data_IF_039709340971
#
_entry.id   IF_039709340971
#
_cell.length_a   1.000
_cell.length_b   1.000
_cell.length_c   1.000
_cell.angle_alpha   90.00
_cell.angle_beta   90.00
_cell.angle_gamma   90.00
#
_symmetry.space_group_name_H-M   'P 1'
#
loop_
_entity.id
_entity.type
_entity.pdbx_description
1 polymer ?
#
# COMPACT_ATOMS: atom_id res chain seq x y z
N UNK A 1 12.22 11.29 14.34
CA UNK A 1 12.90 10.17 13.20
C UNK A 1 11.42 10.06 12.06
N UNK A 2 11.65 9.76 10.85
CA UNK A 2 10.62 9.42 10.39
C UNK A 2 10.24 7.78 11.06
N UNK A 3 8.60 7.78 10.88
CA UNK A 3 8.22 6.80 11.13
C UNK A 3 7.98 5.14 9.97
N UNK A 4 8.40 4.55 10.17
CA UNK A 4 8.92 3.48 9.34
C UNK A 4 7.26 3.35 8.66
N UNK A 5 6.79 3.19 7.47
CA UNK A 5 5.87 2.68 6.71
C UNK A 5 5.85 1.38 6.43
N UNK A 6 4.87 0.38 6.19
CA UNK A 6 5.00 -0.75 4.86
C UNK A 6 5.08 0.03 3.56
N UNK A 7 6.35 -1.12 2.95
CA UNK A 7 6.54 -0.63 1.44
C UNK A 7 6.61 -1.96 0.85
N UNK A 8 5.63 -2.59 -0.12
CA UNK A 8 6.08 -3.31 -0.96
C UNK A 8 6.79 -2.39 -2.14
N UNK A 9 7.25 -3.38 -3.13
CA UNK A 9 8.12 -2.70 -3.92
C UNK A 9 7.88 -4.02 -5.57
N UNK A 10 7.30 -5.18 -5.01
CA UNK A 10 6.28 -5.93 -5.95
C UNK A 10 4.79 -5.77 -6.09
N UNK A 11 4.48 -4.79 -6.89
CA UNK A 11 3.21 -4.37 -6.51
C UNK A 11 2.19 -5.26 -7.49
N UNK A 12 2.73 -5.73 -7.97
CA UNK A 12 1.72 -6.82 -9.09
C UNK A 12 1.36 -8.16 -8.68
N UNK A 13 2.57 -8.77 -8.05
CA UNK A 13 2.37 -9.79 -6.74
C UNK A 13 1.84 -9.85 -5.60
N UNK A 14 1.85 -8.41 -4.77
CA UNK A 14 1.43 -7.76 -3.79
C UNK A 14 -0.86 -8.26 -4.54
N UNK A 15 -0.95 -7.72 -5.70
CA UNK A 15 -2.35 -7.47 -6.28
C UNK A 15 -2.65 -8.92 -6.00
N UNK A 16 -2.29 -9.46 -6.81
CA UNK A 16 -2.82 -11.07 -7.22
C UNK A 16 -2.72 -11.57 -5.63
N UNK A 17 -2.02 -11.42 -4.98
CA UNK A 17 -2.31 -11.75 -3.69
C UNK A 17 -3.81 -11.54 -2.66
N UNK A 18 -3.56 -10.31 -3.09
CA UNK A 18 -4.87 -9.46 -2.15
C UNK A 18 -6.15 -9.82 -3.10
N UNK A 19 -6.12 -10.48 -4.39
CA UNK A 19 -7.45 -10.92 -5.33
C UNK A 19 -7.31 -12.21 -4.26
N UNK A 20 -6.42 -13.15 -4.50
CA UNK A 20 -6.67 -14.52 -4.03
C UNK A 20 -7.26 -14.44 -2.50
N UNK A 21 -6.81 -13.35 -1.48
CA UNK A 21 -7.59 -13.55 -0.11
C UNK A 21 -9.04 -12.76 -0.55
N UNK A 22 -9.28 -11.90 -1.43
CA UNK A 22 -10.14 -11.80 -1.45
C UNK A 22 -11.57 -12.06 -1.95
N UNK A 23 -11.42 -13.23 -3.23
CA UNK A 23 -12.39 -13.99 -4.17
C UNK A 23 -11.97 -15.61 -3.81
N UNK A 24 -10.46 -16.09 -3.04
CA UNK A 24 -10.31 -17.63 -2.57
C UNK A 24 -9.41 -17.96 -3.67
N UNK A 25 -9.46 -17.61 -4.96
CA UNK A 25 -9.04 -17.99 -6.00
C UNK A 25 -7.37 -17.57 -6.06
N UNK A 26 -6.70 -18.91 -6.09
CA UNK A 26 -5.46 -18.52 -6.28
C UNK A 26 -5.00 -17.82 -7.57
N UNK A 27 -4.44 -16.15 -8.10
CA UNK A 27 -4.07 -15.82 -8.88
C UNK A 27 -2.42 -15.80 -8.82
N UNK A 28 -1.49 -16.14 -8.09
CA UNK A 28 -0.53 -16.82 -8.25
C UNK A 28 0.26 -17.51 -8.95
N UNK A 29 -0.71 -18.96 -8.86
CA UNK A 29 -0.46 -19.82 -10.00
C UNK A 29 0.73 -20.81 -9.57
N UNK A 30 0.75 -20.93 -8.43
CA UNK A 30 1.95 -21.35 -7.92
C UNK A 30 1.27 -22.53 -6.90
N UNK A 31 0.32 -22.98 -7.19
CA UNK A 31 0.40 -24.28 -6.43
C UNK A 31 0.35 -24.15 -4.69
N UNK A 32 0.53 -22.85 -4.33
CA UNK A 32 0.32 -22.86 -2.53
C UNK A 32 -1.09 -22.52 -2.20
N UNK A 33 -1.51 -22.24 -1.22
CA UNK A 33 -2.77 -21.42 -0.43
C UNK A 33 -2.66 -20.29 0.39
N UNK A 34 -3.72 -19.41 0.61
CA UNK A 34 -3.28 -17.97 0.78
C UNK A 34 -4.65 -18.04 1.82
N UNK A 35 -4.46 -18.41 2.52
CA UNK A 35 -5.56 -18.07 3.71
C UNK A 35 -5.73 -16.50 4.21
N UNK A 36 -6.77 -15.80 4.23
CA UNK A 36 -6.73 -14.53 5.09
C UNK A 36 -5.87 -14.47 6.41
N UNK A 37 -4.98 -13.90 6.49
CA UNK A 37 -3.96 -14.22 7.59
C UNK A 37 -4.93 -13.54 8.84
N UNK A 38 -4.64 -14.02 10.36
CA UNK A 38 -4.97 -13.21 11.20
C UNK A 38 -4.28 -12.81 12.17
N UNK A 39 -2.85 -13.16 11.89
CA UNK A 39 -1.28 -12.56 12.58
C UNK A 39 -0.38 -11.56 11.64
N UNK A 40 0.42 -11.00 12.54
CA UNK A 40 1.42 -10.52 11.52
C UNK A 40 2.32 -11.59 11.04
N UNK A 41 2.48 -12.66 11.96
CA UNK A 41 3.88 -13.96 11.61
C UNK A 41 3.08 -14.51 10.46
N UNK A 42 1.76 -14.71 10.47
CA UNK A 42 1.21 -15.40 9.05
C UNK A 42 1.17 -13.92 8.18
N UNK A 43 1.15 -13.11 8.03
CA UNK A 43 1.02 -12.28 6.98
C UNK A 43 2.55 -12.21 6.19
N UNK A 44 3.52 -11.82 7.32
CA UNK A 44 4.72 -12.00 6.92
C UNK A 44 4.91 -13.08 5.96
N UNK A 45 4.80 -14.95 6.69
CA UNK A 45 5.42 -15.69 6.30
C UNK A 45 4.36 -16.34 4.98
N UNK A 46 3.33 -15.48 4.47
CA UNK A 46 2.36 -15.74 3.29
C UNK A 46 3.02 -14.24 2.20
N UNK A 47 3.85 -13.18 3.15
CA UNK A 47 4.46 -12.16 1.78
C UNK A 47 5.54 -13.21 1.16
N UNK A 48 6.09 -13.84 2.19
CA UNK A 48 7.49 -14.86 2.20
C UNK A 48 7.52 -15.33 0.97
N UNK A 49 6.17 -16.30 0.89
CA UNK A 49 5.97 -17.64 0.35
C UNK A 49 5.33 -17.09 -1.30
N UNK A 50 4.81 -15.78 -1.27
CA UNK A 50 4.03 -15.10 -2.44
C UNK A 50 5.26 -14.34 -3.47
N UNK A 51 6.67 -14.53 -2.53
CA UNK A 51 7.58 -13.79 -3.04
C UNK A 51 7.05 -11.71 -2.91
N UNK A 52 6.36 -11.29 -2.43
CA UNK A 52 6.10 -10.09 -2.07
C UNK A 52 7.24 -9.25 -1.47
N UNK A 53 8.38 -9.15 -1.88
CA UNK A 53 9.28 -7.70 -1.49
C UNK A 53 8.49 -6.69 -0.75
N UNK A 54 8.32 -6.70 0.98
CA UNK A 54 7.56 -6.02 1.38
C UNK A 54 8.75 -5.44 2.44
N UNK A 55 8.61 -4.24 3.27
CA UNK A 55 9.15 -3.75 4.66
C UNK A 55 8.27 -3.84 5.22
N UNK A 56 8.01 -5.12 6.44
CA UNK A 56 6.73 -4.59 6.91
C UNK A 56 7.60 -3.90 8.40
N UNK A 57 6.67 -3.10 9.00
CA UNK A 57 7.47 -2.36 10.31
C UNK A 57 7.60 -3.36 10.99
N UNK A 58 8.49 -2.92 12.13
CA UNK A 58 8.59 -3.68 13.58
C UNK A 58 7.58 -3.21 14.97
N UNK A 59 7.21 -1.84 14.88
CA UNK A 59 6.03 -1.47 15.42
C UNK A 59 4.67 -1.97 15.17
N UNK A 60 4.74 -2.60 13.99
CA UNK A 60 3.31 -2.93 13.99
C UNK A 60 2.89 -4.64 14.59
N UNK A 61 2.16 -4.72 15.55
CA UNK A 61 1.37 -5.77 16.30
C UNK A 61 0.34 -6.09 16.05
N UNK A 62 -0.49 -5.76 15.33
CA UNK A 62 -1.82 -6.66 14.55
C UNK A 62 -1.79 -6.19 13.21
N UNK A 63 -2.57 -7.08 12.56
CA UNK A 63 -3.06 -6.54 11.10
C UNK A 63 -4.97 -6.93 11.45
N UNK A 64 -5.09 -6.22 10.06
CA UNK A 64 -6.53 -6.10 9.83
C UNK A 64 -6.77 -6.17 8.61
N UNK A 65 -7.60 -7.09 7.88
CA UNK A 65 -8.53 -7.32 6.90
C UNK A 65 -9.90 -7.03 7.34
N UNK A 66 -10.03 -6.03 6.26
CA UNK A 66 -11.40 -5.49 5.66
C UNK A 66 -11.99 -5.86 4.59
N UNK A 67 -12.94 -7.13 4.61
CA UNK A 67 -13.86 -7.00 3.17
C UNK A 67 -14.81 -6.49 3.66
N UNK A 68 -15.59 -5.48 2.89
CA UNK A 68 -17.14 -4.92 2.51
C UNK A 68 -17.84 -5.99 1.68
N UNK A 69 -19.26 -5.80 1.56
CA UNK A 69 -19.60 -6.70 1.05
C UNK A 69 -20.53 -5.21 0.33
N UNK A 70 -21.26 -5.28 -1.18
CA UNK A 70 -21.82 -4.45 -1.94
C UNK A 70 -22.58 -3.60 -1.40
N UNK A 71 -23.04 -3.25 -0.29
CA UNK A 71 -24.26 -2.30 0.24
C UNK A 71 -23.38 -2.02 1.31
N UNK A 72 -22.18 -2.01 1.51
CA UNK A 72 -21.42 -1.12 2.50
C UNK A 72 -20.15 -0.35 1.87
N UNK A 73 -20.36 0.87 2.80
CA UNK A 73 -19.37 1.62 2.27
C UNK A 73 -18.09 1.79 3.16
N UNK A 74 -16.94 1.46 3.20
CA UNK A 74 -15.54 1.66 4.21
C UNK A 74 -14.92 2.82 3.58
N UNK A 75 -14.76 3.81 4.68
CA UNK A 75 -13.94 5.13 4.58
C UNK A 75 -12.55 4.42 5.87
N UNK A 76 -11.50 4.64 5.43
CA UNK A 76 -10.23 4.22 6.17
C UNK A 76 -9.61 5.59 6.85
N UNK A 77 -9.85 5.85 7.88
CA UNK A 77 -8.99 6.90 8.39
C UNK A 77 -7.50 6.71 8.68
N UNK A 78 -6.55 7.39 8.30
CA UNK A 78 -5.30 7.14 8.36
C UNK A 78 -4.81 7.81 10.01
N UNK A 79 -4.06 7.11 10.67
CA UNK A 79 -3.57 7.71 12.05
C UNK A 79 -3.03 9.23 11.65
N UNK A 80 -3.68 10.05 12.54
CA UNK A 80 -2.63 11.19 12.96
C UNK A 80 -1.74 11.32 12.50
N UNK A 81 -0.98 11.01 13.64
CA UNK A 81 0.63 10.94 13.57
C UNK A 81 1.20 10.04 12.14
N UNK A 82 0.46 10.03 11.37
CA UNK A 82 1.44 9.71 9.91
C UNK A 82 0.79 10.16 8.83
N UNK A 83 -0.29 11.15 9.15
CA UNK A 83 -0.59 12.13 8.46
C UNK A 83 0.27 13.16 8.63
N UNK A 84 0.82 13.78 9.75
CA UNK A 84 1.60 14.68 10.43
C UNK A 84 3.55 14.55 9.83
N UNK A 85 3.63 13.36 10.58
CA UNK A 85 5.10 12.85 10.12
C UNK A 85 5.37 13.10 8.43
N UNK A 86 3.88 12.66 7.37
CA UNK A 86 4.13 12.76 6.00
C UNK A 86 3.97 14.48 5.78
N UNK A 87 3.27 15.30 6.35
CA UNK A 87 3.22 16.50 5.95
C UNK A 87 4.82 17.11 5.94
N UNK A 88 5.15 17.25 7.42
CA UNK A 88 6.31 17.52 7.86
C UNK A 88 7.82 16.92 6.87
N UNK A 89 7.83 15.62 6.42
CA UNK A 89 8.23 15.52 5.56
C UNK A 89 8.43 15.79 3.77
N UNK A 90 7.37 16.13 3.96
CA UNK A 90 7.01 16.67 2.47
C UNK A 90 7.31 17.90 2.10
N UNK A 91 7.21 18.86 3.20
CA UNK A 91 7.70 20.31 3.63
C UNK A 91 9.03 20.70 3.68
N UNK A 92 10.01 19.44 3.58
CA UNK A 92 11.41 19.60 3.95
C UNK A 92 11.88 19.68 2.05
N UNK A 93 12.73 20.77 1.91
CA UNK A 93 13.27 21.08 0.69
C UNK A 93 14.25 19.79 0.16
N UNK A 94 13.90 19.93 -1.18
CA UNK A 94 14.29 18.89 -2.55
C UNK A 94 13.24 17.58 -2.41
N UNK A 95 12.48 17.79 -1.39
CA UNK A 95 11.44 16.31 -0.95
C UNK A 95 10.39 16.64 -2.37
N UNK A 96 10.58 15.00 -2.99
CA UNK A 96 9.45 14.38 -4.22
C UNK A 96 8.54 14.04 -3.28
N UNK A 97 6.81 13.73 -3.42
CA UNK A 97 6.27 12.81 -3.86
C UNK A 97 6.47 11.48 -3.99
N UNK A 98 6.41 10.23 -3.02
CA UNK A 98 6.75 9.08 -3.40
C UNK A 98 5.73 8.22 -4.73
N UNK A 99 6.48 8.18 -5.69
CA UNK A 99 5.26 7.40 -6.68
C UNK A 99 5.79 6.28 -6.87
N UNK A 100 4.99 5.00 -7.23
CA UNK A 100 5.29 3.73 -7.24
C UNK A 100 5.96 3.42 -8.14
N UNK A 101 7.02 2.73 -8.45
CA UNK A 101 8.25 2.40 -9.63
C UNK A 101 7.13 1.93 -10.44
N UNK A 102 6.23 1.06 -10.40
CA UNK A 102 5.57 0.89 -11.70
C UNK A 102 4.79 1.45 -12.53
N UNK A 103 4.71 2.89 -11.92
CA UNK A 103 4.33 3.62 -13.24
C UNK A 103 5.55 4.30 -13.79
N UNK A 104 6.52 4.43 -13.37
CA UNK A 104 8.02 4.54 -14.50
C UNK A 104 7.62 3.36 -15.63
N UNK A 105 7.23 2.28 -15.07
CA UNK A 105 7.28 1.49 -16.49
C UNK A 105 5.86 1.60 -17.31
N UNK A 106 4.92 2.08 -16.53
CA UNK A 106 3.68 2.73 -17.70
C UNK A 106 4.15 3.76 -18.64
N UNK A 107 4.76 4.88 -18.12
CA UNK A 107 5.10 6.14 -18.75
C UNK A 107 6.63 5.95 -19.25
N UNK A 108 7.02 4.74 -20.31
CA UNK A 108 7.86 4.82 -20.90
C UNK A 108 9.37 4.97 -20.53
N UNK A 109 9.79 4.49 -18.99
CA UNK A 109 10.73 5.22 -18.50
C UNK A 109 10.96 6.50 -18.05
N UNK A 110 9.83 7.21 -18.12
CA UNK A 110 10.21 8.86 -17.69
C UNK A 110 9.59 8.65 -16.01
N UNK A 111 10.28 9.06 -15.11
CA UNK A 111 10.08 9.50 -13.96
C UNK A 111 8.93 9.95 -13.93
N UNK A 112 7.56 9.58 -13.35
CA UNK A 112 6.99 10.96 -12.78
C UNK A 112 7.67 11.83 -11.83
N UNK A 113 7.23 13.05 -12.17
CA UNK A 113 8.06 14.20 -11.06
C UNK A 113 6.62 15.04 -10.53
N UNK A 114 6.65 14.93 -9.36
CA UNK A 114 5.41 15.84 -9.08
C UNK A 114 6.00 16.95 -8.33
N UNK A 115 5.21 18.56 -9.08
CA UNK A 115 5.97 19.54 -8.67
C UNK A 115 6.22 20.03 -7.16
N UNK A 116 7.00 20.67 -6.24
CA UNK A 116 6.75 21.08 -5.79
C UNK A 116 5.98 22.00 -4.67
N UNK A 117 5.38 22.57 -5.41
CA UNK A 117 4.18 23.43 -5.56
C UNK A 117 3.26 22.61 -5.43
N UNK A 118 2.72 21.17 -5.79
CA UNK A 118 1.68 20.48 -5.94
C UNK A 118 1.52 19.31 -4.86
N UNK A 119 3.02 19.16 -3.95
CA UNK A 119 3.17 17.85 -3.43
C UNK A 119 2.56 17.94 -2.35
N UNK A 120 1.60 19.03 -1.56
CA UNK A 120 0.76 18.70 -1.04
C UNK A 120 -0.58 18.39 -1.31
N UNK A 121 -1.07 19.30 -2.46
CA UNK A 121 -1.77 18.64 -3.38
C UNK A 121 -2.38 17.14 -3.83
N UNK A 122 -1.02 16.74 -4.36
CA UNK A 122 -0.94 15.09 -4.53
C UNK A 122 -1.08 14.15 -3.18
N UNK A 123 -0.81 14.85 -1.94
CA UNK A 123 -0.88 14.16 -0.53
C UNK A 123 -2.25 13.96 -0.26
N UNK A 124 -2.86 15.07 -0.02
CA UNK A 124 -4.32 15.04 -0.01
C UNK A 124 -5.46 14.33 -1.16
N UNK A 125 -5.03 14.40 -2.32
CA UNK A 125 -5.57 13.59 -3.18
C UNK A 125 -5.54 12.01 -3.37
N UNK A 126 -3.98 11.49 -3.07
CA UNK A 126 -3.60 10.53 -2.58
C UNK A 126 -4.53 9.81 -1.30
N UNK A 127 -4.39 10.64 -0.39
CA UNK A 127 -5.55 10.19 0.72
C UNK A 127 -7.06 10.04 0.39
N UNK A 128 -7.26 11.29 -0.53
CA UNK A 128 -8.66 11.26 -1.06
C UNK A 128 -8.98 9.54 -1.83
N UNK A 129 -8.25 9.38 -2.36
CA UNK A 129 -8.40 8.16 -3.21
C UNK A 129 -7.89 6.44 -2.69
N UNK A 130 -6.96 6.62 -1.92
CA UNK A 130 -6.95 5.34 -1.06
C UNK A 130 -7.51 4.78 -0.36
N UNK A 131 -8.23 5.89 0.51
CA UNK A 131 -9.57 6.00 1.42
C UNK A 131 -10.68 5.42 1.95
N UNK A 132 -11.45 5.70 0.17
CA UNK A 132 -12.72 5.27 -0.26
C UNK A 132 -12.46 4.13 -1.35
N UNK A 133 -11.71 3.76 -1.90
CA UNK A 133 -11.26 3.10 -3.35
C UNK A 133 -11.91 2.08 -3.08
N UNK A 134 -12.66 1.34 -3.41
CA UNK A 134 -12.66 -0.60 -3.30
C UNK A 134 -12.12 -0.94 -4.35
N UNK A 135 -12.01 -1.09 -5.42
CA UNK A 135 -11.70 -1.74 -6.83
C UNK A 135 -11.54 -0.88 -7.97
N UNK A 136 -10.21 -0.06 -8.59
CA UNK A 136 -10.41 0.21 -9.72
C UNK A 136 -8.99 0.24 -10.19
#
# INVERSE_FOLDING_TARGET
>A
MAIERLRVTNHEVWGKLVKTWATGKNYLDDGNEYPVPTTIEQFKEQLATAQVFASVPEWAKTIRFVSSDTDEIVVRLPPKYMIEDSETLLQQPGRSYPIPDFYKRIFNGMDPVVPAADVMRVHAERIGDYTVSICW
#
